data_IF_010377399923
#
_entry.id   IF_010377399923
#
_cell.length_a   1.000
_cell.length_b   1.000
_cell.length_c   1.000
_cell.angle_alpha   90.00
_cell.angle_beta   90.00
_cell.angle_gamma   90.00
#
_symmetry.space_group_name_H-M   'P 1'
#
loop_
_entity.id
_entity.type
_entity.pdbx_description
1 polymer ?
#
# COMPACT_ATOMS: atom_id res chain seq x y z
N UNK A 1 18.15 53.33 -21.83
CA UNK A 1 16.90 52.76 -22.61
C UNK A 1 16.29 51.42 -22.05
N UNK A 2 15.92 50.64 -21.38
CA UNK A 2 15.41 49.01 -21.36
C UNK A 2 14.74 49.14 -22.25
N UNK A 3 14.66 47.66 -23.17
CA UNK A 3 13.63 47.45 -23.96
C UNK A 3 12.28 47.00 -23.32
N UNK A 4 11.26 47.27 -24.03
CA UNK A 4 9.70 46.82 -23.49
C UNK A 4 9.96 45.48 -23.72
N UNK A 5 8.58 45.55 -22.27
CA UNK A 5 8.05 44.22 -21.59
C UNK A 5 7.51 43.18 -22.97
N UNK A 6 8.24 42.25 -23.24
CA UNK A 6 7.18 41.12 -24.15
C UNK A 6 5.75 40.39 -23.42
N UNK A 7 4.75 40.43 -24.00
CA UNK A 7 3.63 40.32 -23.24
C UNK A 7 3.89 38.74 -22.93
N UNK A 8 3.42 38.33 -21.66
CA UNK A 8 3.83 36.87 -21.65
C UNK A 8 2.59 35.87 -22.59
N UNK A 9 2.90 35.13 -22.86
CA UNK A 9 1.79 33.80 -23.59
C UNK A 9 1.32 33.31 -22.24
N UNK A 10 -0.19 33.12 -23.00
CA UNK A 10 -1.38 32.29 -22.85
C UNK A 10 -1.01 30.64 -21.75
N UNK A 11 0.34 30.36 -21.98
CA UNK A 11 0.92 29.38 -21.38
C UNK A 11 1.94 29.28 -19.98
N UNK A 12 2.24 30.84 -20.18
CA UNK A 12 2.84 31.60 -18.93
C UNK A 12 1.76 31.75 -18.04
N UNK A 13 0.51 32.39 -18.38
CA UNK A 13 -0.50 32.92 -17.32
C UNK A 13 -1.43 31.63 -16.74
N UNK A 14 -1.31 29.92 -17.73
CA UNK A 14 -1.61 29.47 -17.37
C UNK A 14 -1.06 28.13 -16.59
N UNK A 15 -0.15 28.14 -15.38
CA UNK A 15 0.31 27.39 -14.81
C UNK A 15 -0.03 25.84 -14.78
N UNK A 16 0.90 24.70 -15.28
CA UNK A 16 1.10 23.41 -14.64
C UNK A 16 -0.62 22.71 -14.44
N UNK A 17 -1.08 22.98 -15.15
CA UNK A 17 -2.44 21.99 -15.07
C UNK A 17 -2.14 20.54 -15.35
N UNK A 18 -1.23 19.81 -14.64
CA UNK A 18 -1.56 18.25 -14.77
C UNK A 18 -1.92 17.92 -15.66
N UNK A 19 -1.48 17.06 -16.62
CA UNK A 19 -1.78 15.99 -17.40
C UNK A 19 -3.14 15.50 -17.59
N UNK A 20 -3.88 16.04 -17.47
CA UNK A 20 -5.80 15.44 -17.96
C UNK A 20 -5.15 13.88 -18.28
N UNK A 21 -5.31 12.80 -17.23
CA UNK A 21 -4.77 11.51 -17.76
C UNK A 21 -6.09 10.91 -18.04
N UNK A 22 -6.30 10.40 -19.16
CA UNK A 22 -7.41 10.11 -19.96
C UNK A 22 -7.68 8.89 -19.47
N UNK A 23 -8.99 8.06 -19.61
CA UNK A 23 -9.37 6.49 -18.66
C UNK A 23 -8.53 5.36 -19.50
N UNK A 24 -7.78 5.75 -20.69
CA UNK A 24 -6.82 4.86 -20.98
C UNK A 24 -5.84 4.91 -21.04
N UNK A 25 -5.20 5.79 -20.11
CA UNK A 25 -3.96 5.49 -19.10
C UNK A 25 -4.38 4.50 -17.81
N UNK A 26 -5.40 4.49 -17.61
CA UNK A 26 -6.05 4.02 -16.08
C UNK A 26 -5.94 2.42 -16.24
N UNK A 27 -5.27 1.42 -16.95
CA UNK A 27 -5.34 0.90 -17.26
C UNK A 27 -3.57 0.12 -16.81
N UNK A 28 -2.62 0.66 -17.16
CA UNK A 28 -1.16 0.67 -16.76
C UNK A 28 -0.35 0.98 -15.58
N UNK A 29 -1.27 -0.35 -14.57
CA UNK A 29 -0.73 0.08 -13.45
C UNK A 29 0.82 -0.42 -13.07
N UNK A 30 1.80 0.86 -13.14
CA UNK A 30 3.46 1.18 -13.25
C UNK A 30 4.01 -0.15 -11.70
N UNK A 31 5.42 0.21 -11.78
CA UNK A 31 6.24 -0.46 -11.36
C UNK A 31 6.21 -0.07 -9.84
N UNK A 32 6.24 1.48 -9.81
CA UNK A 32 6.12 1.90 -8.61
C UNK A 32 5.11 1.64 -7.57
N UNK A 33 3.92 1.76 -8.62
CA UNK A 33 2.40 1.36 -8.11
C UNK A 33 2.49 -0.15 -7.40
N UNK A 34 2.99 -1.47 -8.18
CA UNK A 34 2.97 -2.53 -7.80
C UNK A 34 3.89 -2.95 -6.26
N UNK A 35 5.14 -1.47 -6.59
CA UNK A 35 6.31 -1.97 -5.54
C UNK A 35 5.54 -1.65 -4.07
N UNK A 36 4.68 -0.73 -4.03
CA UNK A 36 3.75 -0.31 -2.56
C UNK A 36 2.81 -1.40 -2.31
N UNK A 37 2.66 -2.13 -3.12
CA UNK A 37 2.01 -2.82 -2.30
C UNK A 37 2.78 -4.35 -1.83
N UNK A 38 3.92 -4.34 -2.45
CA UNK A 38 4.63 -5.67 -2.26
C UNK A 38 5.82 -5.10 -1.06
N UNK A 39 6.29 -3.96 -1.04
CA UNK A 39 6.61 -3.52 0.11
C UNK A 39 6.58 -3.56 1.53
N UNK A 40 7.06 -4.10 2.40
CA UNK A 40 6.58 -3.75 3.64
C UNK A 40 7.06 -2.71 4.56
N UNK A 41 6.39 -1.33 5.16
CA UNK A 41 6.47 -1.02 6.23
C UNK A 41 8.31 -0.86 6.54
N UNK A 42 8.85 -2.24 7.44
CA UNK A 42 9.95 -2.63 7.97
C UNK A 42 10.75 -2.71 6.71
N UNK A 43 10.64 -2.66 5.47
CA UNK A 43 11.39 -2.62 4.50
C UNK A 43 12.40 -1.20 4.10
N UNK A 44 11.68 -0.13 4.66
CA UNK A 44 12.00 1.17 3.92
C UNK A 44 12.13 1.79 5.36
N UNK A 45 11.49 1.50 6.42
CA UNK A 45 11.57 2.31 7.87
C UNK A 45 12.76 2.53 8.28
N UNK A 46 13.06 4.14 9.19
CA UNK A 46 13.99 4.25 9.65
C UNK A 46 14.04 3.81 11.41
N UNK A 47 14.99 2.81 11.64
CA UNK A 47 15.27 1.99 12.87
C UNK A 47 15.87 2.93 13.64
N UNK A 48 17.27 4.28 13.97
CA UNK A 48 17.70 4.99 13.75
C UNK A 48 17.07 6.16 14.39
N UNK A 49 16.43 5.90 16.45
CA UNK A 49 15.17 6.84 16.64
C UNK A 49 15.62 7.57 17.27
N UNK A 50 15.49 8.69 17.06
CA UNK A 50 16.08 10.18 18.30
C UNK A 50 14.36 10.19 19.00
N UNK A 51 14.46 10.07 20.24
CA UNK A 51 13.20 10.27 20.96
C UNK A 51 13.10 11.37 22.06
N UNK A 52 12.11 12.29 22.66
CA UNK A 52 12.24 12.94 23.71
C UNK A 52 11.23 12.55 24.56
N UNK A 53 10.99 13.17 26.07
CA UNK A 53 10.74 12.69 26.95
C UNK A 53 9.37 13.65 27.21
N UNK A 54 8.51 13.60 27.77
CA UNK A 54 7.22 14.49 28.27
C UNK A 54 7.83 15.72 28.95
N UNK A 55 9.00 15.60 29.67
CA UNK A 55 9.35 16.74 30.31
C UNK A 55 10.47 17.14 30.13
N UNK A 56 11.03 16.74 29.02
CA UNK A 56 11.93 17.61 28.31
C UNK A 56 11.77 19.26 27.72
N UNK A 57 12.27 20.13 28.28
CA UNK A 57 12.86 21.22 27.38
C UNK A 57 12.48 21.10 25.95
N UNK A 58 11.66 22.25 25.49
CA UNK A 58 11.59 22.37 23.81
C UNK A 58 12.69 22.95 23.25
N UNK A 59 13.39 23.36 24.30
CA UNK A 59 14.89 23.47 23.43
C UNK A 59 15.96 22.66 23.34
N UNK A 60 15.55 21.58 24.55
CA UNK A 60 16.63 20.71 24.29
C UNK A 60 16.23 19.49 23.20
N UNK A 61 14.77 19.60 22.53
CA UNK A 61 14.25 18.71 21.37
C UNK A 61 15.03 19.18 20.18
N UNK A 62 14.94 20.93 20.10
CA UNK A 62 15.34 21.75 19.12
C UNK A 62 16.61 21.30 18.56
N UNK A 63 17.84 21.33 20.13
CA UNK A 63 18.83 20.88 19.24
C UNK A 63 19.01 19.57 18.85
N UNK A 64 18.00 18.60 19.39
CA UNK A 64 18.06 16.82 18.92
C UNK A 64 17.93 17.00 17.30
N UNK A 65 16.13 17.70 17.08
CA UNK A 65 16.19 17.74 15.95
C UNK A 65 17.05 18.66 15.05
N UNK A 66 18.31 19.49 14.92
CA UNK A 66 18.84 20.67 14.60
C UNK A 66 20.48 19.46 14.05
N UNK A 67 20.67 18.89 15.36
CA UNK A 67 21.93 17.87 15.24
C UNK A 67 21.77 16.50 14.45
N UNK A 68 20.60 16.27 14.45
CA UNK A 68 20.42 14.73 13.67
C UNK A 68 19.30 15.23 12.37
N UNK A 69 19.22 16.05 11.96
CA UNK A 69 18.72 16.96 10.57
C UNK A 69 17.28 16.27 10.64
N UNK A 70 16.23 16.30 11.19
CA UNK A 70 15.09 15.54 11.71
C UNK A 70 14.05 16.76 11.95
N UNK A 71 12.92 16.92 11.25
CA UNK A 71 11.87 17.88 11.93
C UNK A 71 10.55 17.30 12.88
N UNK A 72 11.07 16.62 13.38
CA UNK A 72 10.61 15.82 14.54
C UNK A 72 10.66 14.67 15.19
N UNK A 73 10.39 13.99 16.35
CA UNK A 73 10.49 12.74 17.23
C UNK A 73 9.61 12.27 17.92
N UNK A 74 9.49 10.98 18.41
CA UNK A 74 8.36 10.36 18.86
C UNK A 74 8.73 10.72 20.48
N UNK A 75 8.14 11.14 21.24
CA UNK A 75 7.96 11.43 22.44
C UNK A 75 7.61 9.96 23.43
N UNK A 76 8.61 9.54 24.27
CA UNK A 76 8.04 8.15 25.41
C UNK A 76 8.04 8.74 26.68
N UNK A 77 7.32 7.92 26.97
CA UNK A 77 6.48 8.19 28.22
C UNK A 77 6.90 6.33 28.97
N UNK A 78 8.10 6.30 30.22
CA UNK A 78 8.35 4.73 30.43
C UNK A 78 8.83 3.65 29.51
N UNK A 79 8.95 4.11 28.14
CA UNK A 79 9.23 3.21 27.22
C UNK A 79 8.01 2.76 26.26
N UNK A 80 6.69 3.99 26.25
CA UNK A 80 5.94 3.86 25.81
C UNK A 80 5.80 5.00 24.85
N UNK A 81 5.01 5.04 23.38
CA UNK A 81 4.52 5.74 22.88
C UNK A 81 3.72 7.17 23.84
N UNK A 82 4.31 8.02 23.96
CA UNK A 82 3.29 9.07 24.54
C UNK A 82 2.83 9.86 23.68
N UNK A 83 3.27 10.57 22.94
CA UNK A 83 3.41 11.66 21.64
C UNK A 83 3.99 11.49 20.45
N UNK A 84 3.87 12.83 19.94
CA UNK A 84 4.97 12.93 19.04
C UNK A 84 4.64 14.92 18.95
N UNK A 85 6.33 15.17 18.67
CA UNK A 85 6.71 16.86 18.49
C UNK A 85 7.19 16.52 17.26
N UNK A 86 6.73 18.00 16.74
CA UNK A 86 7.80 18.35 15.26
C UNK A 86 7.75 19.45 15.52
N UNK A 87 8.70 19.98 14.45
CA UNK A 87 9.62 21.47 14.63
C UNK A 87 8.32 22.27 14.25
N UNK A 88 7.26 22.52 13.69
CA UNK A 88 5.80 23.14 13.70
C UNK A 88 5.81 23.55 15.20
N UNK A 89 5.52 22.52 16.15
CA UNK A 89 5.34 22.61 17.06
C UNK A 89 6.48 23.69 17.98
N UNK A 90 7.53 23.32 17.99
CA UNK A 90 8.43 24.35 18.51
C UNK A 90 8.50 25.60 17.77
N UNK A 91 8.17 25.87 16.59
CA UNK A 91 8.24 26.99 16.15
C UNK A 91 6.89 28.08 16.76
N UNK A 92 6.03 27.06 17.29
CA UNK A 92 4.56 28.06 17.73
C UNK A 92 4.90 28.01 19.11
N UNK A 93 5.70 26.98 19.51
CA UNK A 93 6.32 27.70 20.76
C UNK A 93 7.65 28.71 21.52
N UNK A 94 7.92 28.60 20.56
CA UNK A 94 9.57 29.91 20.10
C UNK A 94 8.40 31.39 19.72
N UNK A 95 7.50 31.27 19.09
CA UNK A 95 6.20 32.65 18.56
C UNK A 95 6.14 33.11 20.08
N UNK A 96 5.33 31.88 21.11
CA UNK A 96 4.98 32.22 22.55
C UNK A 96 6.45 32.68 23.45
N UNK A 97 7.77 32.18 23.10
CA UNK A 97 8.29 32.64 23.77
C UNK A 97 8.67 31.22 25.24
N UNK A 98 7.77 30.20 24.79
CA UNK A 98 8.06 29.21 25.86
C UNK A 98 8.95 28.32 25.33
N UNK A 99 9.92 27.99 24.89
CA UNK A 99 11.33 27.18 24.47
C UNK A 99 11.26 26.34 25.57
N UNK A 100 11.45 27.21 26.97
CA UNK A 100 11.74 26.32 28.46
C UNK A 100 10.22 25.24 28.56
N UNK A 101 9.22 25.66 27.98
CA UNK A 101 8.19 24.39 28.43
C UNK A 101 8.19 23.38 28.21
N UNK A 102 7.76 22.24 29.03
CA UNK A 102 7.83 20.95 28.79
C UNK A 102 7.46 20.20 27.16
N UNK A 103 7.93 19.29 27.04
CA UNK A 103 7.28 18.99 25.59
C UNK A 103 5.74 18.19 25.47
N UNK A 104 5.42 17.96 26.82
CA UNK A 104 3.82 17.87 27.37
C UNK A 104 2.46 18.57 26.65
N UNK A 105 3.52 19.69 27.28
CA UNK A 105 2.57 21.20 26.44
C UNK A 105 2.39 21.08 25.08
N UNK A 106 3.20 20.65 24.31
CA UNK A 106 2.65 20.90 23.16
C UNK A 106 2.60 19.69 22.16
N UNK A 107 3.02 18.64 22.36
CA UNK A 107 3.12 16.98 21.86
C UNK A 107 1.87 16.76 21.24
N UNK A 108 1.80 16.31 20.10
CA UNK A 108 0.46 15.35 19.98
C UNK A 108 0.12 13.95 20.30
N UNK A 109 -0.78 14.02 20.86
CA UNK A 109 -1.03 12.33 22.14
C UNK A 109 -1.39 11.79 21.57
N UNK A 110 -2.92 12.24 20.35
CA UNK A 110 -3.26 11.17 19.69
C UNK A 110 -2.59 11.03 18.29
N UNK A 111 -1.41 9.96 18.40
CA UNK A 111 -0.64 9.46 17.82
C UNK A 111 -1.65 8.16 16.95
N UNK A 112 -1.34 8.52 15.51
CA UNK A 112 -1.24 8.06 14.44
C UNK A 112 -0.03 7.45 13.83
N UNK A 113 -0.30 5.78 14.05
CA UNK A 113 0.94 5.47 13.76
C UNK A 113 0.25 3.85 12.42
N UNK A 114 1.56 3.25 12.01
CA UNK A 114 1.79 2.31 11.00
C UNK A 114 2.45 1.07 11.34
N UNK A 115 2.20 -0.04 11.23
CA UNK A 115 2.35 -1.17 11.89
C UNK A 115 3.94 -1.60 11.05
N UNK A 116 4.43 -2.33 11.47
CA UNK A 116 5.71 -2.90 10.78
C UNK A 116 5.75 -3.44 9.30
N UNK A 117 4.81 -4.57 9.79
CA UNK A 117 4.25 -5.57 8.53
C UNK A 117 3.07 -4.88 7.75
N UNK A 118 2.46 -4.33 7.59
CA UNK A 118 1.85 -3.55 6.77
C UNK A 118 2.73 -3.03 5.70
N UNK A 119 1.66 -2.85 4.04
CA UNK A 119 2.75 -2.44 2.73
C UNK A 119 2.97 -0.67 3.16
N UNK A 120 3.79 -0.72 2.35
CA UNK A 120 3.86 0.83 1.77
C UNK A 120 2.81 1.39 1.42
N UNK A 121 2.55 1.19 0.61
CA UNK A 121 0.38 1.57 -0.21
C UNK A 121 -0.10 1.85 1.19
N UNK A 122 -0.28 1.27 2.60
CA UNK A 122 -0.79 1.55 3.34
C UNK A 122 -0.47 2.71 4.08
N UNK A 123 0.85 2.89 4.50
CA UNK A 123 1.85 4.02 4.55
C UNK A 123 1.07 5.19 3.65
N UNK A 124 1.36 5.28 2.71
CA UNK A 124 0.96 6.30 1.55
C UNK A 124 -0.66 6.73 1.84
N UNK A 125 -1.19 5.73 1.95
CA UNK A 125 -2.91 6.02 2.12
C UNK A 125 -2.88 6.85 3.33
N UNK A 126 -2.52 6.08 4.60
CA UNK A 126 -2.61 7.08 6.04
C UNK A 126 -1.75 8.40 6.10
N UNK A 127 -0.84 8.89 5.16
CA UNK A 127 -0.22 9.68 4.78
C UNK A 127 -1.14 11.28 3.87
N UNK A 128 -2.25 10.31 3.43
CA UNK A 128 -2.99 10.83 2.10
C UNK A 128 -4.18 11.22 2.88
N UNK A 129 -4.80 10.50 3.87
CA UNK A 129 -5.56 10.82 4.99
C UNK A 129 -5.26 11.85 6.22
N UNK A 130 -4.03 11.61 6.57
CA UNK A 130 -3.58 12.19 7.72
C UNK A 130 -2.92 13.89 6.67
N UNK A 131 -2.67 14.87 7.19
CA UNK A 131 -1.71 15.71 6.45
C UNK A 131 -0.40 15.43 7.93
N UNK A 132 0.36 14.63 8.23
CA UNK A 132 1.14 14.43 8.54
C UNK A 132 2.20 13.95 7.45
N UNK A 133 4.15 14.92 8.20
CA UNK A 133 4.57 14.20 8.00
C UNK A 133 5.49 12.73 7.28
N UNK A 134 5.26 12.48 9.29
CA UNK A 134 6.28 11.04 9.29
C UNK A 134 4.77 10.57 9.87
N UNK A 135 4.97 9.00 10.10
CA UNK A 135 4.11 8.40 11.28
C UNK A 135 5.35 7.42 11.94
N UNK A 136 5.46 7.34 13.22
CA UNK A 136 5.73 6.12 14.13
C UNK A 136 4.96 5.30 13.38
N UNK A 137 5.90 4.19 13.64
CA UNK A 137 6.28 2.57 13.06
C UNK A 137 5.64 1.78 14.42
N UNK A 138 4.96 0.71 14.70
CA UNK A 138 5.20 -0.26 15.98
C UNK A 138 4.75 -1.53 15.16
N UNK A 139 5.69 -2.36 16.51
CA UNK A 139 4.94 -3.69 16.55
C UNK A 139 3.47 -4.05 16.71
N UNK A 140 3.66 -5.74 17.34
CA UNK A 140 2.31 -6.43 17.27
C UNK A 140 1.67 -6.20 18.69
N UNK A 141 2.82 -5.62 19.61
CA UNK A 141 2.26 -5.19 20.88
C UNK A 141 2.60 -4.03 21.26
N UNK A 142 2.13 -3.13 20.44
CA UNK A 142 2.15 -1.56 20.15
C UNK A 142 3.30 -0.83 20.57
N UNK A 143 4.40 -1.40 20.52
CA UNK A 143 5.65 -0.74 20.99
C UNK A 143 6.51 -0.37 19.75
N UNK A 144 7.13 1.18 20.03
CA UNK A 144 7.65 1.64 18.65
C UNK A 144 8.89 1.40 18.03
N UNK A 145 8.95 0.85 17.01
CA UNK A 145 10.44 0.24 16.41
C UNK A 145 10.75 0.97 15.40
N UNK A 146 9.88 1.83 14.58
CA UNK A 146 10.62 2.76 13.54
C UNK A 146 9.80 3.93 13.23
N UNK A 147 10.26 4.74 12.72
CA UNK A 147 9.53 5.68 11.80
C UNK A 147 9.39 6.00 10.27
N UNK A 148 8.48 5.89 9.85
CA UNK A 148 8.53 6.48 8.31
C UNK A 148 8.57 7.29 7.89
N UNK A 149 8.87 8.11 6.78
CA UNK A 149 8.55 9.55 6.26
C UNK A 149 8.23 8.96 4.41
N UNK A 150 7.25 10.06 3.76
CA UNK A 150 7.32 9.92 2.45
C UNK A 150 8.51 9.76 2.02
N UNK A 151 9.77 10.43 2.39
CA UNK A 151 11.19 10.52 1.81
C UNK A 151 11.78 9.15 1.52
N UNK A 152 11.17 8.21 3.31
CA UNK A 152 11.95 6.90 3.11
C UNK A 152 11.33 5.77 2.10
N UNK A 153 10.28 6.32 1.84
CA UNK A 153 9.19 5.60 0.82
C UNK A 153 9.79 6.11 -0.63
N UNK A 154 9.97 6.79 -0.72
CA UNK A 154 10.24 7.27 -2.00
C UNK A 154 11.95 6.39 -2.10
N UNK A 155 13.09 6.53 -1.17
CA UNK A 155 14.06 6.21 -1.60
C UNK A 155 14.08 4.51 -1.26
N UNK A 156 13.05 3.63 -0.23
CA UNK A 156 13.12 2.43 -0.69
C UNK A 156 12.38 1.82 -1.86
N UNK A 157 11.18 2.99 -2.60
CA UNK A 157 11.00 2.57 -3.76
C UNK A 157 12.13 2.16 -4.83
N UNK A 158 12.58 3.72 -4.86
CA UNK A 158 13.90 3.42 -5.85
C UNK A 158 15.15 2.79 -5.27
N UNK A 159 15.54 2.26 -4.52
CA UNK A 159 16.24 1.27 -4.35
C UNK A 159 15.68 -0.10 -4.63
N UNK A 160 14.14 -0.26 -4.73
CA UNK A 160 13.59 -1.50 -4.67
C UNK A 160 13.53 -1.89 -6.13
N UNK A 161 13.35 -1.01 -7.12
CA UNK A 161 13.71 -0.46 -8.64
C UNK A 161 14.85 -0.82 -9.24
N UNK A 162 15.96 -0.69 -8.55
CA UNK A 162 16.98 -0.62 -8.91
C UNK A 162 17.40 -2.49 -8.49
N UNK A 163 17.09 -3.19 -7.77
CA UNK A 163 17.42 -4.82 -7.74
C UNK A 163 16.48 -5.82 -8.69
N UNK A 164 15.31 -4.72 -8.71
CA UNK A 164 14.39 -5.71 -9.61
C UNK A 164 15.13 -5.34 -11.23
N UNK A 165 15.59 -4.38 -11.64
CA UNK A 165 16.43 -4.24 -12.90
C UNK A 165 17.34 -5.44 -13.27
N UNK A 166 17.97 -5.87 -12.03
CA UNK A 166 18.82 -6.45 -12.22
C UNK A 166 18.09 -8.04 -12.05
N UNK A 167 17.76 -8.04 -11.64
CA UNK A 167 16.62 -9.79 -11.37
C UNK A 167 15.44 -10.28 -12.54
N UNK A 168 15.19 -8.88 -13.41
CA UNK A 168 14.42 -9.03 -14.47
C UNK A 168 15.38 -9.32 -16.32
N UNK A 169 16.67 -8.78 -15.54
CA UNK A 169 17.37 -9.59 -16.75
C UNK A 169 18.17 -11.19 -16.81
N UNK A 170 18.16 -11.46 -15.18
CA UNK A 170 18.31 -12.95 -14.92
C UNK A 170 17.00 -13.96 -15.79
N UNK A 171 15.39 -13.62 -14.90
CA UNK A 171 14.59 -14.40 -15.72
C UNK A 171 14.11 -13.79 -16.99
N UNK A 172 14.58 -13.42 -17.94
CA UNK A 172 14.05 -13.28 -19.53
C UNK A 172 15.66 -14.89 -20.00
N UNK A 173 16.08 -15.03 -19.00
CA UNK A 173 17.35 -16.16 -19.50
C UNK A 173 16.31 -17.31 -19.27
N UNK A 174 15.23 -17.34 -18.50
CA UNK A 174 14.51 -18.52 -17.72
C UNK A 174 13.04 -18.89 -18.55
N UNK A 175 12.82 -18.50 -19.33
CA UNK A 175 10.71 -18.46 -19.90
C UNK A 175 11.57 -19.89 -20.90
N UNK A 176 10.27 -21.32 -20.15
CA UNK A 176 9.94 -22.10 -21.24
C UNK A 176 9.01 -22.84 -20.60
N UNK A 177 7.80 -22.79 -21.47
CA UNK A 177 6.84 -23.93 -21.36
C UNK A 177 6.24 -25.11 -20.72
N UNK A 178 5.89 -24.19 -19.34
CA UNK A 178 5.24 -25.12 -18.38
C UNK A 178 3.62 -25.73 -19.24
N UNK A 179 2.88 -24.77 -19.51
CA UNK A 179 1.33 -25.01 -20.42
C UNK A 179 1.81 -25.28 -21.87
N UNK A 180 2.98 -25.14 -22.51
CA UNK A 180 2.94 -26.12 -23.88
C UNK A 180 3.04 -27.32 -23.99
N UNK A 181 3.78 -27.93 -23.56
CA UNK A 181 4.01 -29.18 -23.00
C UNK A 181 3.15 -30.12 -22.64
N UNK A 182 1.84 -29.34 -21.87
CA UNK A 182 1.02 -30.16 -21.52
C UNK A 182 0.05 -30.49 -22.61
N UNK A 183 -0.09 -31.50 -23.25
CA UNK A 183 -1.39 -31.74 -24.13
C UNK A 183 -2.59 -32.47 -23.61
N UNK A 184 -3.37 -31.52 -23.24
CA UNK A 184 -4.87 -31.76 -22.89
C UNK A 184 -5.71 -30.95 -23.51
N UNK A 185 -6.93 -31.14 -23.39
CA UNK A 185 -8.00 -30.53 -23.88
C UNK A 185 -8.70 -28.93 -23.70
N UNK A 186 -8.14 -29.29 -21.97
CA UNK A 186 -8.44 -27.63 -21.09
C UNK A 186 -6.79 -28.16 -19.90
N UNK A 187 -6.38 -27.80 -19.65
CA UNK A 187 -5.43 -27.21 -18.86
C UNK A 187 -5.78 -26.19 -17.94
N UNK A 188 -6.04 -26.85 -16.52
CA UNK A 188 -6.05 -25.18 -15.42
C UNK A 188 -5.25 -25.52 -14.49
N UNK A 189 -4.23 -24.48 -14.03
CA UNK A 189 -3.77 -24.34 -12.99
C UNK A 189 -4.31 -23.57 -11.77
N UNK A 190 -4.66 -24.43 -10.67
CA UNK A 190 -5.06 -23.83 -9.41
C UNK A 190 -4.25 -23.80 -8.46
N UNK A 191 -4.57 -22.84 -7.29
CA UNK A 191 -3.66 -22.13 -6.69
C UNK A 191 -4.41 -22.11 -5.59
N UNK A 192 -4.53 -22.28 -4.13
CA UNK A 192 -5.86 -22.02 -3.12
C UNK A 192 -4.61 -21.98 -2.02
N UNK A 193 -5.02 -21.13 -1.35
CA UNK A 193 -4.67 -20.61 -0.05
C UNK A 193 -5.70 -20.02 1.02
N UNK A 194 -5.40 -20.60 2.25
CA UNK A 194 -6.50 -20.35 3.24
C UNK A 194 -5.81 -19.40 4.51
N UNK A 195 -6.57 -18.17 4.25
CA UNK A 195 -6.32 -16.82 5.10
C UNK A 195 -6.76 -17.03 6.32
N UNK A 196 -6.00 -16.68 7.14
CA UNK A 196 -6.29 -16.52 8.69
C UNK A 196 -6.66 -15.19 9.30
N UNK A 197 -8.22 -15.39 9.96
CA UNK A 197 -8.37 -14.13 10.64
C UNK A 197 -7.18 -13.63 11.34
N UNK A 198 -7.50 -11.96 11.43
CA UNK A 198 -6.70 -11.17 11.93
C UNK A 198 -4.89 -11.75 11.37
N UNK A 199 -4.75 -12.29 10.71
CA UNK A 199 -3.13 -12.45 10.63
C UNK A 199 -2.34 -11.24 9.77
N UNK A 200 -2.53 -10.32 10.40
CA UNK A 200 -2.04 -9.10 9.69
C UNK A 200 -0.84 -9.43 9.14
N UNK A 201 0.59 -9.90 10.18
CA UNK A 201 1.76 -10.44 9.99
C UNK A 201 2.21 -10.95 8.77
N UNK A 202 1.57 -11.93 8.31
CA UNK A 202 1.48 -12.66 7.01
C UNK A 202 0.64 -12.27 5.85
N UNK A 203 -0.15 -10.72 5.67
CA UNK A 203 -0.69 -10.10 4.47
C UNK A 203 -0.28 -10.24 3.83
N UNK A 204 -0.58 -10.21 2.63
CA UNK A 204 0.41 -10.04 1.40
C UNK A 204 1.23 -11.17 0.97
N UNK A 205 1.09 -12.17 1.37
CA UNK A 205 1.94 -13.12 1.19
C UNK A 205 1.06 -14.47 -0.09
N UNK A 206 0.06 -14.48 -0.32
CA UNK A 206 -0.97 -15.12 -0.60
C UNK A 206 -0.53 -14.75 -2.39
N UNK A 207 -0.89 -13.05 -1.88
CA UNK A 207 -0.16 -12.46 -3.53
C UNK A 207 0.74 -11.88 -4.09
N UNK A 208 2.02 -12.43 -3.19
CA UNK A 208 3.19 -12.05 -3.01
C UNK A 208 3.48 -13.46 -3.87
N UNK A 209 3.02 -14.99 -3.43
CA UNK A 209 3.23 -15.86 -4.30
C UNK A 209 2.83 -16.16 -5.04
N UNK A 210 1.62 -15.92 -5.32
CA UNK A 210 0.54 -16.10 -6.84
C UNK A 210 1.75 -15.02 -8.03
N UNK A 211 2.14 -14.14 -7.61
CA UNK A 211 2.76 -13.19 -7.91
C UNK A 211 4.00 -13.74 -8.87
N UNK A 212 4.92 -13.93 -8.21
CA UNK A 212 6.08 -14.76 -8.12
C UNK A 212 5.72 -16.25 -8.91
N UNK A 213 4.43 -17.04 -8.61
CA UNK A 213 4.51 -18.30 -9.83
C UNK A 213 4.11 -17.85 -10.92
N UNK A 214 3.13 -16.73 -11.40
CA UNK A 214 2.61 -16.14 -12.73
C UNK A 214 4.53 -15.64 -13.47
N UNK A 215 4.96 -15.15 -13.09
CA UNK A 215 6.01 -14.45 -13.25
C UNK A 215 6.85 -15.49 -13.65
N UNK A 216 6.65 -16.73 -13.04
CA UNK A 216 8.06 -17.93 -13.02
C UNK A 216 7.07 -18.63 -14.18
N UNK A 217 5.96 -18.78 -14.43
CA UNK A 217 5.13 -19.50 -15.79
C UNK A 217 5.24 -18.55 -17.19
N UNK A 218 6.02 -17.66 -16.99
CA UNK A 218 5.72 -16.53 -18.37
C UNK A 218 5.14 -15.37 -18.33
N UNK A 219 4.18 -15.57 -17.11
CA UNK A 219 3.07 -14.50 -17.25
C UNK A 219 3.29 -13.26 -17.50
N UNK A 220 2.29 -12.81 -18.70
CA UNK A 220 2.73 -11.08 -19.00
C UNK A 220 3.19 -10.02 -17.82
N UNK A 221 3.70 -9.14 -17.78
CA UNK A 221 4.33 -8.61 -16.36
C UNK A 221 2.89 -7.77 -16.28
N UNK A 222 2.17 -7.00 -17.15
CA UNK A 222 1.07 -6.57 -16.82
C UNK A 222 -0.05 -6.83 -16.19
N UNK A 223 -0.68 -8.10 -16.89
CA UNK A 223 -1.29 -9.21 -16.44
C UNK A 223 -1.08 -9.28 -14.95
N UNK A 224 0.35 -9.79 -14.53
CA UNK A 224 0.64 -10.35 -13.25
C UNK A 224 0.39 -9.09 -12.34
N UNK A 225 1.00 -7.90 -12.41
CA UNK A 225 1.17 -6.71 -11.62
C UNK A 225 -0.53 -6.58 -11.54
N UNK A 226 -1.63 -6.69 -12.40
CA UNK A 226 -3.31 -6.45 -12.20
C UNK A 226 -3.27 -7.42 -11.31
N UNK A 227 -3.05 -8.64 -11.50
CA UNK A 227 -3.62 -10.20 -10.52
C UNK A 227 -3.10 -10.05 -8.89
N UNK A 228 -1.61 -9.85 -8.94
CA UNK A 228 -0.89 -9.38 -7.60
C UNK A 228 -1.59 -8.13 -6.66
N UNK A 229 -1.98 -7.09 -7.25
CA UNK A 229 -2.62 -5.91 -6.31
C UNK A 229 -4.16 -6.23 -6.13
N UNK A 230 -4.87 -7.34 -6.80
CA UNK A 230 -6.49 -7.58 -6.78
C UNK A 230 -6.36 -8.02 -5.78
N UNK A 231 -5.75 -9.28 -6.04
CA UNK A 231 -5.15 -10.22 -4.92
C UNK A 231 -4.81 -9.64 -3.27
N UNK A 232 -4.04 -9.18 -3.69
CA UNK A 232 -3.37 -8.30 -1.98
C UNK A 232 -5.23 -7.52 -1.69
N UNK A 233 -5.42 -7.10 -2.43
CA UNK A 233 -6.98 -6.26 -1.53
C UNK A 233 -7.59 -7.51 -1.34
N UNK A 234 -7.84 -7.93 -2.02
CA UNK A 234 -9.03 -9.38 -1.56
C UNK A 234 -8.54 -10.31 -0.52
N UNK A 235 -7.22 -10.10 -0.34
CA UNK A 235 -6.44 -11.03 1.16
C UNK A 235 -6.17 -10.45 1.83
N UNK A 236 -6.49 -8.73 2.08
CA UNK A 236 -6.59 -8.10 3.16
C UNK A 236 -7.98 -8.24 3.87
N UNK A 237 -9.14 -8.12 2.75
CA UNK A 237 -10.18 -7.94 3.35
C UNK A 237 -10.89 -9.45 3.66
N UNK A 238 -10.00 -10.44 3.42
CA UNK A 238 -10.37 -11.58 3.87
C UNK A 238 -10.09 -11.92 5.44
N UNK A 239 -8.38 -11.26 5.71
CA UNK A 239 -7.50 -11.21 6.67
C UNK A 239 -8.46 -10.07 8.19
N UNK A 240 -9.59 -8.90 7.32
CA UNK A 240 -9.94 -8.22 8.20
C UNK A 240 -11.37 -8.43 8.96
N UNK A 241 -12.22 -9.01 8.03
CA UNK A 241 -13.63 -9.37 8.05
C UNK A 241 -13.57 -10.70 8.25
N UNK A 242 -13.32 -11.38 7.92
CA UNK A 242 -13.21 -13.44 8.37
C UNK A 242 -13.30 -13.21 9.95
N UNK A 243 -14.58 -14.57 9.95
CA UNK A 243 -14.74 -14.55 11.57
C UNK A 243 -13.37 -15.83 11.59
N UNK A 244 -13.79 -17.08 11.04
CA UNK A 244 -12.53 -18.30 11.15
C UNK A 244 -12.01 -18.16 10.31
N UNK A 245 -11.64 -17.64 8.94
CA UNK A 245 -10.65 -17.54 8.38
C UNK A 245 -11.23 -17.57 6.67
N UNK A 246 -10.57 -17.65 5.54
CA UNK A 246 -10.90 -17.31 4.27
C UNK A 246 -10.41 -18.46 3.44
N UNK A 247 -11.41 -18.59 1.93
CA UNK A 247 -10.08 -19.28 1.24
C UNK A 247 -10.16 -18.01 -0.05
N UNK A 248 -9.02 -17.77 -0.35
CA UNK A 248 -8.65 -17.60 -1.55
C UNK A 248 -7.83 -18.39 -2.48
N UNK A 249 -8.67 -18.23 -4.22
CA UNK A 249 -8.14 -19.32 -4.82
C UNK A 249 -8.00 -18.47 -6.39
N UNK A 250 -7.09 -19.00 -6.72
CA UNK A 250 -6.76 -18.50 -8.58
C UNK A 250 -7.10 -19.89 -9.02
N UNK A 251 -7.26 -19.43 -10.42
CA UNK A 251 -7.73 -20.10 -11.68
C UNK A 251 -7.06 -19.89 -12.57
N UNK A 252 -5.56 -20.72 -13.18
CA UNK A 252 -5.49 -20.21 -14.24
C UNK A 252 -5.59 -21.02 -15.58
N UNK A 253 -6.05 -20.16 -16.50
CA UNK A 253 -6.37 -20.80 -17.99
C UNK A 253 -6.01 -20.24 -19.31
N UNK A 254 -5.48 -20.70 -20.38
CA UNK A 254 -5.17 -20.07 -21.03
C UNK A 254 -5.73 -18.67 -21.56
N UNK A 255 -6.92 -17.86 -21.65
CA UNK A 255 -7.25 -16.96 -21.73
C UNK A 255 -7.87 -16.10 -20.61
N UNK A 256 -7.49 -16.76 -19.48
CA UNK A 256 -8.23 -16.26 -18.31
C UNK A 256 -7.60 -16.27 -16.85
N UNK A 257 -7.07 -15.53 -16.26
CA UNK A 257 -7.10 -15.68 -14.34
C UNK A 257 -8.57 -15.56 -13.77
N UNK A 258 -8.76 -16.10 -12.93
CA UNK A 258 -9.90 -15.92 -12.40
C UNK A 258 -9.32 -16.03 -10.71
N UNK A 259 -10.28 -14.92 -9.80
CA UNK A 259 -9.45 -15.16 -8.58
C UNK A 259 -10.98 -14.84 -8.03
N UNK A 260 -11.20 -16.18 -6.89
CA UNK A 260 -11.81 -15.99 -5.93
C UNK A 260 -11.66 -16.35 -4.57
N UNK A 261 -12.55 -15.48 -3.50
CA UNK A 261 -12.26 -15.30 -2.18
C UNK A 261 -14.26 -15.88 -1.58
N UNK A 262 -14.12 -16.70 -0.77
CA UNK A 262 -15.14 -17.11 0.63
C UNK A 262 -14.77 -16.77 1.77
N UNK A 263 -15.25 -16.06 2.45
CA UNK A 263 -15.20 -16.06 4.15
C UNK A 263 -16.50 -16.54 4.53
N UNK A 264 -16.91 -16.07 6.26
CA UNK A 264 -17.80 -16.22 6.86
C UNK A 264 -17.87 -15.04 7.36
N UNK A 265 -17.35 -13.63 7.33
CA UNK A 265 -17.79 -12.54 8.06
C UNK A 265 -19.25 -11.89 8.01
N UNK A 266 -19.12 -10.86 8.54
CA UNK A 266 -20.34 -10.22 8.82
C UNK A 266 -21.13 -10.05 7.85
N UNK A 267 -20.93 -10.13 6.28
CA UNK A 267 -21.56 -9.84 5.25
C UNK A 267 -21.25 -8.21 4.81
N UNK A 268 -22.05 -7.93 3.83
CA UNK A 268 -21.90 -6.32 3.26
C UNK A 268 -23.66 -6.23 2.86
N UNK A 269 -23.92 -4.87 4.18
CA UNK A 269 -25.22 -4.45 3.77
C UNK A 269 -25.97 -3.83 2.67
N UNK A 270 -25.21 -3.42 2.27
CA UNK A 270 -24.94 -2.73 0.54
C UNK A 270 -24.02 -2.42 -0.08
N UNK A 271 -24.34 -3.10 -1.34
CA UNK A 271 -22.48 -4.12 -2.09
C UNK A 271 -22.61 -2.41 -2.83
N UNK A 272 -23.53 -1.89 -3.52
CA UNK A 272 -23.80 -0.82 -4.33
C UNK A 272 -22.90 0.47 -3.57
N UNK A 273 -23.19 0.60 -2.06
CA UNK A 273 -22.58 1.47 -1.63
C UNK A 273 -21.10 1.16 -1.23
N UNK A 274 -20.82 -0.02 -0.64
CA UNK A 274 -19.34 -0.41 -0.75
C UNK A 274 -18.28 -0.66 -1.89
N UNK A 275 -18.87 -0.22 -3.10
CA UNK A 275 -18.30 0.10 -4.25
C UNK A 275 -17.92 1.65 -4.52
N UNK A 276 -18.48 2.11 -3.74
CA UNK A 276 -18.12 3.85 -4.04
C UNK A 276 -16.79 3.69 -3.41
N UNK A 277 -15.95 4.74 -3.64
CA UNK A 277 -14.71 5.51 -3.05
C UNK A 277 -14.66 6.04 -1.97
N UNK A 278 -13.94 5.45 -0.99
CA UNK A 278 -13.90 6.12 0.72
C UNK A 278 -14.91 5.58 1.56
N UNK A 279 -16.00 4.76 1.15
CA UNK A 279 -16.82 3.73 1.58
C UNK A 279 -15.76 2.53 2.05
N UNK A 280 -15.84 2.41 3.29
CA UNK A 280 -15.73 1.52 4.43
C UNK A 280 -16.01 0.45 5.09
N UNK A 281 -16.71 -1.18 5.32
CA UNK A 281 -17.23 -1.77 5.88
C UNK A 281 -16.24 -2.25 7.25
N UNK A 282 -15.33 -1.55 7.16
CA UNK A 282 -14.67 -1.90 8.64
C UNK A 282 -15.24 -1.77 9.69
N UNK A 283 -15.38 -2.34 10.96
CA UNK A 283 -15.51 -1.99 12.13
C UNK A 283 -14.50 -0.68 12.61
N UNK A 284 -14.96 0.52 13.47
CA UNK A 284 -14.39 1.13 14.50
C UNK A 284 -12.78 1.03 14.36
N UNK A 285 -12.63 -0.12 15.46
CA UNK A 285 -11.72 -0.67 15.87
C UNK A 285 -10.28 -1.04 14.86
N UNK A 286 -10.88 -1.75 13.54
CA UNK A 286 -10.50 -1.37 12.40
C UNK A 286 -10.11 -0.43 11.73
N UNK A 287 -10.59 0.28 11.89
CA UNK A 287 -10.41 1.48 11.69
C UNK A 287 -9.12 2.71 12.34
N UNK A 288 -9.68 1.96 13.39
CA UNK A 288 -8.44 2.44 14.55
C UNK A 288 -6.97 1.84 14.27
N UNK A 289 -6.87 1.10 13.37
CA UNK A 289 -5.80 -0.07 13.44
C UNK A 289 -5.36 0.28 11.79
N UNK A 290 -5.63 1.97 11.29
CA UNK A 290 -5.30 1.98 10.12
C UNK A 290 -6.16 1.53 8.92
N UNK A 291 -6.86 0.24 8.82
CA UNK A 291 -7.51 -0.05 7.64
C UNK A 291 -8.79 0.19 7.64
N UNK A 292 -9.15 -0.31 6.48
CA UNK A 292 -10.90 0.53 5.72
C UNK A 292 -10.68 2.04 5.38
N UNK A 293 -9.98 2.28 4.73
CA UNK A 293 -9.77 3.62 4.15
C UNK A 293 -10.86 3.63 2.80
N UNK A 294 -11.51 2.42 2.33
CA UNK A 294 -12.80 2.52 1.36
C UNK A 294 -11.85 2.48 0.03
N UNK A 295 -10.97 2.25 0.27
CA UNK A 295 -10.11 1.70 -1.25
C UNK A 295 -10.22 0.43 -1.80
N UNK A 296 -10.51 -0.54 -1.18
CA UNK A 296 -9.98 -1.84 -1.52
C UNK A 296 -10.79 -2.54 -2.56
N UNK A 297 -12.32 -2.41 -2.47
CA UNK A 297 -12.78 -3.05 -3.71
C UNK A 297 -12.98 -1.92 -4.74
N UNK A 298 -12.71 -0.26 -4.86
CA UNK A 298 -12.26 0.50 -6.06
C UNK A 298 -10.97 -0.17 -6.51
N UNK A 299 -10.36 -0.46 -6.08
CA UNK A 299 -8.55 -0.47 -6.43
C UNK A 299 -8.77 -2.24 -6.75
N UNK A 300 -9.41 -2.87 -6.70
CA UNK A 300 -9.55 -3.97 -7.07
C UNK A 300 -10.45 -3.88 -8.49
N UNK A 301 -11.70 -3.28 -8.61
CA UNK A 301 -12.24 -3.45 -9.82
C UNK A 301 -11.72 -2.32 -10.60
N UNK A 302 -10.48 -1.56 -10.95
CA UNK A 302 -9.45 -1.20 -11.51
C UNK A 302 -8.78 -1.70 -12.19
N UNK A 303 -8.13 -2.85 -11.30
CA UNK A 303 -7.06 -4.06 -11.62
C UNK A 303 -7.47 -5.36 -12.52
N UNK A 304 -8.88 -5.46 -13.04
CA UNK A 304 -9.45 -6.53 -13.26
C UNK A 304 -10.73 -5.93 -14.36
N UNK A 305 -11.05 -7.29 -15.20
CA UNK A 305 -11.61 -6.74 -16.15
C UNK A 305 -13.40 -7.38 -15.96
N UNK A 306 -13.47 -8.38 -14.93
CA UNK A 306 -14.91 -8.22 -13.99
C UNK A 306 -14.66 -8.49 -12.88
N UNK A 307 -15.60 -8.00 -12.37
CA UNK A 307 -16.07 -8.41 -10.21
C UNK A 307 -17.70 -8.35 -10.31
N UNK A 308 -17.57 -9.38 -9.13
CA UNK A 308 -19.00 -10.42 -9.11
C UNK A 308 -18.84 -10.26 -7.49
N UNK A 309 -19.57 -9.60 -7.00
CA UNK A 309 -19.75 -9.87 -5.35
C UNK A 309 -21.04 -9.93 -5.13
N UNK A 310 -21.04 -11.30 -4.41
CA UNK A 310 -22.00 -11.83 -3.97
C UNK A 310 -22.03 -11.63 -1.95
N UNK A 311 -23.18 -10.94 -1.08
CA UNK A 311 -22.97 -10.85 0.01
C UNK A 311 -24.02 -10.85 0.54
N UNK A 312 -23.66 -11.49 1.80
CA UNK A 312 -25.01 -11.97 3.00
C UNK A 312 -24.79 -11.50 4.59
N UNK A 313 -25.73 -10.93 4.86
CA UNK A 313 -25.55 -10.19 6.11
C UNK A 313 -25.43 -11.09 7.25
N UNK A 314 -24.70 -11.53 8.01
CA UNK A 314 -24.14 -12.52 9.05
C UNK A 314 -24.40 -14.10 8.18
N UNK A 315 -23.99 -14.23 7.27
CA UNK A 315 -23.20 -15.50 6.48
C UNK A 315 -21.98 -15.25 5.79
N UNK A 316 -21.53 -14.03 5.16
CA UNK A 316 -20.27 -13.64 4.98
C UNK A 316 -20.44 -13.24 3.62
N UNK A 317 -19.19 -13.40 2.62
CA UNK A 317 -19.32 -12.52 1.34
C UNK A 317 -18.13 -13.45 0.29
N UNK A 318 -18.56 -13.97 -1.03
CA UNK A 318 -18.12 -13.93 -1.84
C UNK A 318 -17.80 -13.04 -2.97
N UNK A 319 -16.18 -13.25 -3.61
CA UNK A 319 -15.93 -11.97 -4.57
C UNK A 319 -15.09 -13.27 -6.04
N UNK A 320 -15.89 -12.46 -6.75
CA UNK A 320 -15.01 -13.28 -8.26
C UNK A 320 -14.45 -12.28 -9.20
N UNK A 321 -13.29 -12.62 -9.45
CA UNK A 321 -12.85 -11.16 -10.17
C UNK A 321 -12.19 -12.36 -11.36
N UNK A 322 -12.07 -11.19 -12.35
CA UNK A 322 -11.44 -12.18 -13.67
C UNK A 322 -10.67 -10.82 -14.23
N UNK A 323 -9.36 -11.44 -15.26
CA UNK A 323 -8.63 -11.05 -15.84
C UNK A 323 -8.61 -11.42 -17.00
N UNK A 324 -8.86 -11.08 -18.07
CA UNK A 324 -8.36 -11.64 -19.86
C UNK A 324 -7.22 -11.91 -19.89
N UNK A 325 -6.81 -12.73 -20.52
CA UNK A 325 -5.58 -12.79 -20.98
C UNK A 325 -5.61 -12.89 -22.41
N UNK A 326 -5.08 -12.05 -23.35
CA UNK A 326 -5.08 -11.98 -24.77
C UNK A 326 -4.21 -13.08 -24.91
N UNK A 327 -4.38 -13.47 -26.12
CA UNK A 327 -4.10 -14.82 -27.26
C UNK A 327 -2.27 -14.44 -27.37
N UNK A 328 -2.21 -13.47 -27.80
CA UNK A 328 -0.85 -13.15 -28.25
C UNK A 328 0.06 -13.45 -27.09
N UNK A 329 -0.43 -13.33 -26.07
CA UNK A 329 1.04 -13.05 -24.58
C UNK A 329 1.43 -14.60 -23.84
N UNK A 330 0.88 -15.49 -24.06
CA UNK A 330 1.65 -16.51 -24.00
C UNK A 330 2.53 -17.41 -25.21
N UNK A 331 2.22 -16.62 -26.25
CA UNK A 331 3.30 -17.03 -27.45
C UNK A 331 4.10 -16.38 -27.25
N UNK A 332 5.51 -15.97 -26.58
CA UNK A 332 6.53 -15.24 -26.69
C UNK A 332 7.75 -16.19 -27.64
N UNK A 333 7.27 -15.38 -28.85
CA UNK A 333 8.37 -15.61 -29.75
C UNK A 333 7.91 -17.10 -31.26
N UNK A 334 7.47 -16.11 -32.49
CA UNK A 334 7.67 -16.13 -33.42
C UNK A 334 7.89 -14.82 -34.07
N UNK A 335 8.56 -14.07 -34.79
CA UNK A 335 8.75 -14.46 -36.20
C UNK A 335 10.58 -13.71 -36.07
N UNK A 336 11.11 -14.14 -37.18
CA UNK A 336 12.44 -12.97 -37.60
C UNK A 336 13.80 -13.68 -37.07
#
# INVERSE_FOLDING_TARGET
MCPPNRPQTEQEIYGRRGRTMTDQNAHEINRVEELSYDLKVSDVMSTDLHTATPEMPLAQVLEILRIHRISGVPVLENGELAGILSLEDIVHAMQKGELAAPVSKYMTHEVVTVAFYESVVKAIETFTASRLGRLPVVDEDNKLVGMITKGDITRGILIALQKDYQEEEVRRYRASHLFEDIISDRTTLVLRYNIKARDFNHGGNASSNIKRALMRLGGNPQITRRCGIAVYEAEMNLIIHTNNGGILKLEVEPHRITMSTVDDGPGIPDITQALQPGYSTATEQVREMGFGAGMGLVNMKRCVDTLELESTVGKGTKLVMRILVPTETLTGHSHG
#
